data_IF_022235518342
#
_entry.id   IF_022235518342
#
_cell.length_a   1.000
_cell.length_b   1.000
_cell.length_c   1.000
_cell.angle_alpha   90.00
_cell.angle_beta   90.00
_cell.angle_gamma   90.00
#
_symmetry.space_group_name_H-M   'P 1'
#
loop_
_entity.id
_entity.type
_entity.pdbx_description
1 polymer ?
#
# COMPACT_ATOMS: atom_id res chain seq x y z
N UNK A 1 -11.51 18.05 -32.78
CA UNK A 1 -11.78 17.96 -31.04
C UNK A 1 -10.29 16.99 -30.46
N UNK A 2 -9.97 17.86 -29.29
CA UNK A 2 -8.79 17.40 -28.69
C UNK A 2 -9.42 15.99 -28.22
N UNK A 3 -8.63 15.14 -28.51
CA UNK A 3 -8.35 13.84 -27.69
C UNK A 3 -8.19 14.29 -26.04
N UNK A 4 -9.72 13.66 -24.86
CA UNK A 4 -8.90 14.35 -23.90
C UNK A 4 -7.98 13.84 -23.06
N UNK A 5 -7.27 14.69 -22.51
CA UNK A 5 -5.93 14.09 -21.68
C UNK A 5 -6.57 13.28 -20.50
N UNK A 6 -5.11 12.16 -20.45
CA UNK A 6 -5.86 12.08 -18.88
C UNK A 6 -6.23 13.05 -17.82
N UNK A 7 -6.99 12.83 -17.05
CA UNK A 7 -6.90 13.29 -15.78
C UNK A 7 -7.19 12.43 -15.12
N UNK A 8 -5.82 11.90 -13.96
CA UNK A 8 -6.26 11.60 -12.57
C UNK A 8 -6.69 12.63 -11.31
N UNK A 9 -7.63 12.38 -10.68
CA UNK A 9 -7.86 13.19 -9.70
C UNK A 9 -6.46 12.77 -8.20
N UNK A 10 -6.78 14.20 -7.91
CA UNK A 10 -5.48 14.65 -7.30
C UNK A 10 -5.18 13.79 -5.61
N UNK A 11 -7.03 13.30 -5.30
CA UNK A 11 -6.98 12.59 -4.20
C UNK A 11 -5.94 11.05 -4.37
N UNK A 12 -6.01 10.20 -6.05
CA UNK A 12 -5.57 9.71 -6.11
C UNK A 12 -3.76 9.40 -5.28
N UNK A 13 -3.19 10.91 -5.88
CA UNK A 13 -1.52 11.09 -5.70
C UNK A 13 -1.45 11.41 -4.18
N UNK A 14 -2.46 11.57 -2.97
CA UNK A 14 -2.27 11.80 -1.73
C UNK A 14 -2.44 10.77 -1.38
N UNK A 15 -3.55 9.63 -1.68
CA UNK A 15 -4.12 8.59 -1.20
C UNK A 15 -2.61 7.56 -1.58
N UNK A 16 -2.00 7.75 -2.80
CA UNK A 16 -1.05 7.03 -2.57
C UNK A 16 0.58 7.51 -2.19
N UNK A 17 0.77 8.61 -1.78
CA UNK A 17 1.50 9.26 -0.96
C UNK A 17 1.87 8.88 0.40
N UNK A 18 0.40 8.86 1.33
CA UNK A 18 0.52 8.13 2.31
C UNK A 18 0.56 7.01 2.53
N UNK A 19 -0.15 5.82 1.54
CA UNK A 19 0.04 4.11 1.69
C UNK A 19 1.67 3.98 1.13
N UNK A 20 1.96 4.72 0.60
CA UNK A 20 3.61 4.10 0.72
C UNK A 20 4.16 4.52 1.88
N UNK A 21 4.16 6.06 2.43
CA UNK A 21 4.29 6.41 4.21
C UNK A 21 4.04 4.99 5.07
N UNK A 22 3.14 4.27 5.14
CA UNK A 22 2.27 3.46 5.75
C UNK A 22 2.81 2.36 5.52
N UNK A 23 3.52 1.86 4.10
CA UNK A 23 3.93 0.60 3.72
C UNK A 23 5.76 0.97 4.00
N UNK A 24 6.21 2.17 4.18
CA UNK A 24 7.50 2.59 4.49
C UNK A 24 7.81 2.34 6.02
N UNK A 25 6.61 2.97 6.77
CA UNK A 25 6.72 2.50 8.09
C UNK A 25 6.39 0.80 8.40
N UNK A 26 5.88 -0.10 8.19
CA UNK A 26 5.52 -1.35 7.91
C UNK A 26 6.94 -1.75 7.79
N UNK A 27 8.02 -1.54 6.76
CA UNK A 27 8.82 -1.97 6.44
C UNK A 27 10.00 -1.86 7.29
N UNK A 28 9.84 -0.92 8.24
CA UNK A 28 10.80 -0.43 9.26
C UNK A 28 10.46 -1.17 10.63
N UNK A 29 9.09 -1.13 10.86
CA UNK A 29 8.66 -2.41 11.84
C UNK A 29 9.26 -3.49 11.93
N UNK A 30 8.94 -4.46 10.20
CA UNK A 30 9.32 -5.73 10.03
C UNK A 30 11.31 -6.13 9.98
N UNK A 31 11.88 -4.75 9.70
CA UNK A 31 12.88 -5.02 10.15
C UNK A 31 13.78 -4.71 11.23
N UNK A 32 13.36 -4.09 11.71
CA UNK A 32 13.48 -4.23 13.49
C UNK A 32 12.99 -5.01 14.37
N UNK A 33 11.78 -5.83 14.15
CA UNK A 33 11.50 -7.26 14.77
C UNK A 33 12.65 -8.14 14.32
N UNK A 34 12.47 -8.63 12.76
CA UNK A 34 13.68 -9.36 12.51
C UNK A 34 14.77 -9.03 12.81
N UNK A 35 15.39 -8.19 13.03
CA UNK A 35 16.98 -7.75 13.69
C UNK A 35 16.98 -8.02 15.59
N UNK A 36 15.89 -7.83 16.38
CA UNK A 36 15.58 -7.93 17.37
C UNK A 36 15.19 -9.83 17.59
N UNK A 37 14.79 -10.61 16.83
CA UNK A 37 14.35 -11.83 16.68
C UNK A 37 16.43 -12.93 16.61
N UNK A 38 16.81 -12.11 15.72
CA UNK A 38 18.13 -12.47 15.59
C UNK A 38 18.83 -12.63 16.32
N UNK A 39 18.68 -11.34 17.25
CA UNK A 39 19.70 -10.89 18.22
C UNK A 39 19.43 -11.36 19.65
N UNK A 40 18.94 -12.64 19.66
CA UNK A 40 18.28 -13.67 20.78
C UNK A 40 17.80 -12.69 21.93
N UNK A 41 16.98 -11.68 21.56
CA UNK A 41 15.19 -11.76 22.23
C UNK A 41 14.31 -11.70 20.98
N UNK A 42 14.29 -13.19 21.47
CA UNK A 42 12.80 -13.33 20.36
C UNK A 42 11.62 -13.12 21.59
N UNK A 43 10.71 -12.32 20.82
CA UNK A 43 9.14 -12.26 21.15
C UNK A 43 8.57 -13.66 21.96
N UNK A 44 8.39 -13.46 23.25
CA UNK A 44 7.83 -14.97 23.66
C UNK A 44 6.41 -15.71 23.32
N UNK A 45 5.86 -14.63 22.28
CA UNK A 45 4.84 -15.07 21.29
C UNK A 45 4.97 -14.44 20.07
N UNK A 46 5.23 -15.32 19.44
CA UNK A 46 5.58 -15.55 17.74
C UNK A 46 3.89 -15.37 17.10
N UNK A 47 2.54 -15.68 17.78
CA UNK A 47 1.69 -16.02 16.98
C UNK A 47 0.85 -14.44 16.88
N UNK A 48 0.75 -14.25 18.21
CA UNK A 48 0.03 -12.83 18.64
C UNK A 48 1.54 -11.71 17.13
N UNK A 49 2.66 -11.74 17.67
CA UNK A 49 3.47 -10.71 16.72
C UNK A 49 3.33 -11.36 15.29
N UNK A 50 2.78 -12.10 14.15
CA UNK A 50 2.77 -12.19 13.14
C UNK A 50 1.10 -12.09 12.84
N UNK A 51 0.47 -12.18 13.80
CA UNK A 51 -1.58 -11.59 13.78
C UNK A 51 -1.26 -9.79 13.68
N UNK A 52 -0.10 -9.39 14.33
CA UNK A 52 0.03 -7.84 14.30
C UNK A 52 0.28 -7.40 13.53
N UNK A 53 1.48 -7.92 12.22
CA UNK A 53 2.16 -7.77 10.97
C UNK A 53 0.82 -8.10 10.07
N UNK A 54 0.32 -8.68 9.92
CA UNK A 54 -0.63 -9.28 9.33
C UNK A 54 -2.00 -7.88 9.31
N UNK A 55 -2.27 -7.60 10.45
CA UNK A 55 -2.65 -6.18 10.58
C UNK A 55 -2.95 -5.20 10.21
N UNK A 56 -1.94 -4.98 10.44
CA UNK A 56 -0.58 -3.97 10.09
C UNK A 56 -0.68 -3.93 8.29
N UNK A 57 -0.56 -4.75 8.03
CA UNK A 57 -0.55 -5.19 6.26
C UNK A 57 -1.76 -5.08 5.33
N UNK A 58 -2.66 -5.21 6.14
CA UNK A 58 -4.02 -5.46 5.62
C UNK A 58 -4.45 -4.11 5.31
N UNK A 59 -4.68 -2.91 5.98
CA UNK A 59 -4.83 -1.95 5.04
C UNK A 59 -4.37 -1.17 4.38
N UNK A 60 -3.01 -1.80 4.11
CA UNK A 60 -2.31 -1.14 3.11
C UNK A 60 -2.62 -2.00 1.86
N UNK A 61 -2.81 -3.16 1.42
CA UNK A 61 -2.80 -4.10 0.57
C UNK A 61 -4.28 -3.61 -0.24
N UNK A 62 -5.32 -3.36 1.03
CA UNK A 62 -6.72 -3.06 0.61
C UNK A 62 -6.70 -1.41 -0.21
N UNK A 63 -5.62 -0.56 0.70
CA UNK A 63 -5.50 0.73 -0.26
C UNK A 63 -4.88 0.62 -1.45
N UNK A 64 -3.79 -0.60 -1.94
CA UNK A 64 -3.58 -0.40 -3.43
C UNK A 64 -3.90 -0.83 -4.40
N UNK A 65 -5.73 -2.05 -3.68
CA UNK A 65 -6.23 -2.64 -4.35
C UNK A 65 -7.46 -2.03 -5.24
N UNK A 66 -7.87 -0.90 -3.87
CA UNK A 66 -9.07 0.30 -4.31
C UNK A 66 -8.62 1.16 -5.52
N UNK A 67 -7.24 1.83 -5.82
CA UNK A 67 -5.73 2.39 -6.41
C UNK A 67 -6.06 1.75 -7.70
N UNK A 68 -5.78 0.47 -7.90
CA UNK A 68 -6.16 -0.52 -8.88
C UNK A 68 -7.08 -0.76 -9.49
N UNK A 69 -8.34 -0.62 -8.54
CA UNK A 69 -9.68 -0.75 -9.40
C UNK A 69 -10.33 0.56 -10.04
N UNK A 70 -9.90 1.71 -9.28
CA UNK A 70 -10.58 3.04 -9.41
C UNK A 70 -9.54 2.79 -11.16
N UNK A 71 -7.97 2.81 -11.21
CA UNK A 71 -7.28 2.75 -12.76
C UNK A 71 -8.07 2.09 -13.69
N UNK A 72 -8.91 0.82 -13.39
CA UNK A 72 -9.43 -0.06 -13.97
C UNK A 72 -10.60 0.86 -14.45
N UNK A 73 -11.48 1.24 -13.24
CA UNK A 73 -12.95 1.60 -14.22
C UNK A 73 -12.30 3.13 -15.08
N UNK A 74 -11.19 3.73 -14.48
CA UNK A 74 -10.99 4.74 -15.43
C UNK A 74 -10.82 4.16 -16.88
N UNK A 75 -10.66 3.10 -17.27
CA UNK A 75 -9.61 2.59 -18.21
C UNK A 75 -10.89 2.46 -18.65
N UNK A 76 -11.50 1.68 -18.26
CA UNK A 76 -12.60 0.85 -19.11
C UNK A 76 -13.84 2.01 -19.67
N UNK A 77 -13.90 3.61 -18.68
CA UNK A 77 -15.00 4.29 -19.14
C UNK A 77 -13.94 5.20 -19.81
N UNK A 78 -12.95 5.32 -20.50
CA UNK A 78 -12.41 5.44 -22.07
C UNK A 78 -11.81 7.14 -21.05
N UNK A 79 -10.84 7.15 -19.92
CA UNK A 79 -10.41 8.25 -19.54
C UNK A 79 -8.87 8.36 -19.64
N UNK A 80 -8.80 6.80 -20.13
CA UNK A 80 -7.13 6.94 -19.76
C UNK A 80 -6.65 6.95 -21.38
N UNK A 81 -5.43 7.73 -21.79
CA UNK A 81 -4.66 7.88 -22.48
C UNK A 81 -4.03 6.66 -23.22
N UNK A 82 -3.90 6.89 -24.69
CA UNK A 82 -2.82 5.87 -24.56
C UNK A 82 -1.64 6.59 -24.99
N UNK A 83 -0.40 6.04 -24.17
CA UNK A 83 0.71 6.38 -24.20
C UNK A 83 1.42 6.04 -25.24
#
# INVERSE_FOLDING_TARGET
>A
MAKPYPILPASVLDELHDLNCTLQAYHYLVHTAVHRLCSQDAPVDYESFLLGLQSLFQPILDGYLDIERQAKSFRESGFVGIG
#
